data_IF_703246535922
#
_entry.id   IF_703246535922
#
_cell.length_a   1.000
_cell.length_b   1.000
_cell.length_c   1.000
_cell.angle_alpha   90.00
_cell.angle_beta   90.00
_cell.angle_gamma   90.00
#
_symmetry.space_group_name_H-M   'P 1'
#
loop_
_entity.id
_entity.type
_entity.pdbx_description
1 polymer ?
#
# COMPACT_ATOMS: atom_id res chain seq x y z
N UNK A 1 42.12 26.10 -17.36
CA UNK A 1 40.54 26.04 -17.70
C UNK A 1 39.95 24.63 -17.00
N UNK A 2 39.77 25.04 -15.28
CA UNK A 2 39.89 23.62 -15.04
C UNK A 2 38.13 22.88 -14.92
N UNK A 3 37.93 21.95 -14.91
CA UNK A 3 36.81 21.87 -15.35
C UNK A 3 36.32 21.21 -14.04
N UNK A 4 35.32 21.87 -13.11
CA UNK A 4 34.98 21.21 -12.06
C UNK A 4 34.14 20.00 -11.49
N UNK A 5 35.00 19.38 -11.15
CA UNK A 5 33.97 17.95 -10.92
C UNK A 5 32.34 17.97 -10.84
N UNK A 6 31.41 17.65 -11.40
CA UNK A 6 30.17 17.71 -10.84
C UNK A 6 29.54 16.88 -9.56
N UNK A 7 29.09 17.08 -8.80
CA UNK A 7 28.75 16.45 -7.62
C UNK A 7 27.96 14.86 -8.26
N UNK A 8 28.52 13.87 -8.29
CA UNK A 8 27.86 12.56 -8.40
C UNK A 8 26.43 12.41 -7.34
N UNK A 9 25.65 12.56 -7.98
CA UNK A 9 23.81 12.45 -7.27
C UNK A 9 24.35 10.83 -6.96
N UNK A 10 24.46 10.41 -5.80
CA UNK A 10 24.70 9.00 -5.23
C UNK A 10 22.90 8.51 -5.35
N UNK A 11 23.18 7.92 -6.45
CA UNK A 11 21.54 7.23 -7.20
C UNK A 11 21.35 6.13 -6.12
N UNK A 12 20.95 6.24 -4.99
CA UNK A 12 20.38 5.20 -4.21
C UNK A 12 18.78 4.85 -4.51
N UNK A 13 19.37 3.48 -4.99
CA UNK A 13 18.30 3.17 -5.97
C UNK A 13 17.88 2.26 -5.01
N UNK A 14 17.56 2.37 -3.54
CA UNK A 14 16.61 2.30 -2.70
C UNK A 14 16.42 2.80 -1.52
N UNK A 15 15.08 2.79 -1.14
CA UNK A 15 14.40 3.01 -0.13
C UNK A 15 15.52 3.86 1.04
N UNK A 16 15.61 5.07 1.13
CA UNK A 16 16.75 5.57 2.16
C UNK A 16 16.98 5.12 3.44
N UNK A 17 17.84 4.25 3.95
CA UNK A 17 18.05 3.79 5.16
C UNK A 17 17.13 4.64 6.44
N UNK A 18 17.71 5.75 6.58
CA UNK A 18 16.96 6.63 7.42
C UNK A 18 15.59 6.77 7.34
N UNK A 19 14.66 6.59 6.13
CA UNK A 19 13.33 6.76 6.06
C UNK A 19 12.98 5.10 6.28
N UNK A 20 13.27 4.14 6.21
CA UNK A 20 13.60 3.05 6.64
C UNK A 20 13.18 2.59 8.02
N UNK A 21 14.16 3.08 8.47
CA UNK A 21 14.43 3.72 9.97
C UNK A 21 12.84 4.02 10.88
N UNK A 22 12.56 5.35 10.10
CA UNK A 22 11.39 5.86 10.42
C UNK A 22 10.11 5.08 10.52
N UNK A 23 9.70 4.32 9.05
CA UNK A 23 8.87 3.65 8.84
C UNK A 23 8.78 2.48 9.86
N UNK A 24 10.08 1.89 10.17
CA UNK A 24 9.80 1.20 11.33
C UNK A 24 9.18 1.22 12.83
N UNK A 25 9.64 2.41 13.05
CA UNK A 25 9.63 2.88 14.08
C UNK A 25 8.10 3.52 14.39
N UNK A 26 7.55 4.17 13.56
CA UNK A 26 6.12 4.55 13.04
C UNK A 26 5.51 3.39 12.57
N UNK A 27 5.33 2.44 12.50
CA UNK A 27 4.68 1.35 12.31
C UNK A 27 4.46 0.45 13.86
N UNK A 28 6.28 0.42 14.45
CA UNK A 28 5.46 -0.34 15.69
C UNK A 28 4.83 0.48 16.71
N UNK A 29 4.74 1.60 16.76
CA UNK A 29 3.55 2.84 17.49
C UNK A 29 2.56 2.88 16.74
N UNK A 30 2.24 3.11 15.63
CA UNK A 30 1.09 2.39 14.64
C UNK A 30 0.30 1.33 15.40
N UNK A 31 0.88 0.62 15.40
CA UNK A 31 0.43 -0.99 15.90
C UNK A 31 0.31 -0.85 17.51
N UNK A 32 0.66 -0.31 17.78
CA UNK A 32 0.91 -0.33 19.40
C UNK A 32 -0.36 0.21 19.84
N UNK A 33 -0.66 1.70 19.25
CA UNK A 33 -2.13 2.50 19.47
C UNK A 33 -3.14 1.94 18.58
N UNK A 34 -2.80 1.18 17.64
CA UNK A 34 -4.22 -0.23 17.06
C UNK A 34 -4.70 -1.07 18.16
N UNK A 35 -4.26 -1.46 19.14
CA UNK A 35 -4.89 -2.33 19.79
C UNK A 35 -5.48 -2.02 20.52
N UNK A 36 -4.76 -0.47 21.10
CA UNK A 36 -5.92 0.38 22.70
C UNK A 36 -6.62 1.59 21.68
N UNK A 37 -6.31 2.44 20.59
CA UNK A 37 -7.24 3.12 19.87
C UNK A 37 -6.66 3.30 18.98
N UNK A 38 -8.02 2.90 18.23
CA UNK A 38 -7.56 2.45 16.35
C UNK A 38 -7.47 4.33 15.49
N UNK A 39 -8.06 5.12 16.24
CA UNK A 39 -8.27 6.26 16.13
C UNK A 39 -6.56 7.15 16.11
N UNK A 40 -6.43 7.04 17.40
CA UNK A 40 -4.90 7.23 17.34
C UNK A 40 -3.93 6.77 16.76
N UNK A 41 -3.92 5.26 15.94
CA UNK A 41 -3.03 4.65 15.32
C UNK A 41 -3.04 5.13 13.83
N UNK A 42 -3.91 5.65 13.16
CA UNK A 42 -4.27 6.38 11.70
C UNK A 42 -3.27 7.73 11.13
N UNK A 43 -3.06 8.29 12.16
CA UNK A 43 -1.68 9.75 12.30
C UNK A 43 -0.56 9.02 11.39
N UNK A 44 -0.32 8.09 12.47
CA UNK A 44 1.35 7.28 11.90
C UNK A 44 1.18 6.62 10.69
N UNK A 45 0.16 6.06 10.63
CA UNK A 45 0.04 4.68 9.51
C UNK A 45 -0.16 6.04 7.68
N UNK A 46 -0.63 6.97 8.18
CA UNK A 46 -1.05 8.37 7.03
C UNK A 46 0.28 8.65 6.75
N UNK A 47 1.42 9.10 7.94
CA UNK A 47 2.91 9.06 7.49
C UNK A 47 3.65 8.31 7.26
N UNK A 48 3.43 7.35 7.41
CA UNK A 48 4.14 6.20 6.69
C UNK A 48 4.15 6.18 5.33
N UNK A 49 2.95 6.37 4.79
CA UNK A 49 2.10 6.10 3.37
C UNK A 49 2.36 7.71 2.65
N UNK A 50 2.41 8.69 3.07
CA UNK A 50 3.60 9.81 2.80
C UNK A 50 5.30 9.80 2.51
N UNK A 51 5.84 9.19 3.19
CA UNK A 51 7.26 9.03 3.41
C UNK A 51 7.58 8.15 1.96
N UNK A 52 6.60 6.47 1.97
CA UNK A 52 6.78 6.16 0.82
C UNK A 52 6.40 6.66 -0.61
N UNK A 53 5.52 7.16 -0.47
CA UNK A 53 4.93 7.73 -1.92
C UNK A 53 6.00 8.85 -2.08
N UNK A 54 6.79 10.09 -1.20
CA UNK A 54 7.42 10.87 -1.68
C UNK A 54 8.74 10.13 -1.63
N UNK A 55 9.01 8.77 -1.85
CA UNK A 55 10.04 7.77 -2.74
C UNK A 55 10.00 7.97 -3.83
N UNK A 56 11.24 7.88 -4.84
CA UNK A 56 11.03 8.26 -6.24
C UNK A 56 11.36 6.43 -6.54
N UNK A 57 10.31 6.20 -7.61
CA UNK A 57 11.22 4.75 -8.07
C UNK A 57 12.04 4.58 -9.02
N UNK A 58 12.59 3.94 -8.68
CA UNK A 58 14.13 3.49 -9.58
C UNK A 58 13.52 2.97 -11.04
N UNK A 59 14.02 3.15 -11.85
CA UNK A 59 13.40 2.69 -13.47
C UNK A 59 13.44 1.12 -13.32
N UNK A 60 14.64 1.15 -12.54
CA UNK A 60 15.13 -0.80 -12.45
C UNK A 60 14.91 -1.85 -11.39
N UNK A 61 14.36 -1.19 -10.91
CA UNK A 61 13.55 -2.34 -9.37
C UNK A 61 12.24 -1.36 -8.50
N UNK A 62 11.10 -1.85 -8.92
CA UNK A 62 10.29 -1.25 -8.33
C UNK A 62 9.28 -2.26 -7.73
N UNK A 63 9.70 -3.41 -7.65
CA UNK A 63 9.00 -4.45 -7.03
C UNK A 63 9.57 -4.35 -5.27
N UNK A 64 10.77 -4.25 -4.90
CA UNK A 64 10.83 -3.50 -3.11
C UNK A 64 9.81 -2.56 -2.84
N UNK A 65 9.98 -1.28 -3.51
CA UNK A 65 9.23 -0.33 -2.59
C UNK A 65 7.88 -0.48 -2.68
N UNK A 66 7.23 -0.57 -4.13
CA UNK A 66 5.79 -0.90 -4.16
C UNK A 66 5.08 -1.99 -3.24
N UNK A 67 5.48 -2.58 -2.77
CA UNK A 67 5.67 -3.64 -1.70
C UNK A 67 5.37 -3.00 -0.55
N UNK A 68 6.22 -2.49 -0.10
CA UNK A 68 5.83 -1.55 1.18
C UNK A 68 5.04 -0.76 0.57
N UNK A 69 4.67 0.18 -0.62
CA UNK A 69 3.64 1.11 -0.38
C UNK A 69 2.32 0.13 -0.55
N UNK A 70 2.38 -0.90 -0.66
CA UNK A 70 1.00 -1.39 -0.74
C UNK A 70 0.73 -1.72 0.67
N UNK A 71 1.79 -2.16 1.46
CA UNK A 71 1.65 -2.76 2.60
C UNK A 71 1.16 -1.53 3.83
N UNK A 72 1.68 0.01 3.25
CA UNK A 72 1.12 0.87 4.03
C UNK A 72 -0.07 1.25 4.27
N UNK A 73 -0.28 1.22 2.47
CA UNK A 73 -2.06 1.95 2.51
C UNK A 73 -2.68 0.88 2.62
N UNK A 74 -2.42 -0.48 2.49
CA UNK A 74 -3.67 -2.03 3.25
C UNK A 74 -3.56 -1.25 4.80
N UNK A 75 -2.78 -1.06 5.51
CA UNK A 75 -2.45 -1.09 7.15
C UNK A 75 -3.39 0.61 7.60
N UNK A 76 -3.38 1.25 6.71
CA UNK A 76 -4.11 2.35 6.31
C UNK A 76 -5.29 2.54 6.10
N UNK A 77 -5.59 1.81 5.08
CA UNK A 77 -7.43 1.36 4.59
C UNK A 77 -7.41 0.24 6.17
N UNK A 78 -7.05 -0.53 6.42
CA UNK A 78 -7.65 -1.50 7.70
C UNK A 78 -7.76 -0.42 8.82
N UNK A 79 -7.00 0.33 9.58
CA UNK A 79 -7.30 1.18 10.75
C UNK A 79 -8.55 2.24 9.93
N UNK A 80 -8.89 2.75 8.86
CA UNK A 80 -9.97 3.52 8.91
C UNK A 80 -11.54 2.35 8.80
N UNK A 81 -10.91 1.62 8.04
CA UNK A 81 -12.04 0.12 8.26
C UNK A 81 -12.73 -0.03 9.44
N UNK A 82 -11.78 -0.17 10.18
CA UNK A 82 -12.28 -0.48 11.94
C UNK A 82 -13.00 0.90 12.31
N UNK A 83 -12.44 2.28 11.89
CA UNK A 83 -13.35 3.47 12.49
C UNK A 83 -14.32 3.46 12.17
N UNK A 84 -15.12 3.00 10.34
CA UNK A 84 -15.71 3.22 9.59
C UNK A 84 -15.98 4.07 8.79
N UNK A 85 -14.89 4.99 8.46
CA UNK A 85 -14.47 5.80 7.53
C UNK A 85 -14.42 5.30 6.36
N UNK A 86 -15.50 5.38 5.57
CA UNK A 86 -15.67 3.93 4.39
C UNK A 86 -14.95 4.56 3.09
N UNK A 87 -15.16 6.29 3.01
CA UNK A 87 -14.12 7.09 2.59
C UNK A 87 -12.60 6.81 1.80
N UNK A 88 -12.44 7.29 3.26
CA UNK A 88 -11.20 7.14 3.28
C UNK A 88 -10.04 5.39 3.39
N UNK A 89 -10.85 4.88 3.53
CA UNK A 89 -10.49 3.20 3.46
C UNK A 89 -10.83 2.74 2.03
N UNK A 90 -11.67 3.09 1.18
CA UNK A 90 -11.54 3.25 -0.14
C UNK A 90 -10.72 3.81 -1.04
N UNK A 91 -10.08 4.91 -1.10
CA UNK A 91 -9.17 5.59 -1.30
C UNK A 91 -7.66 5.25 -0.81
N UNK A 92 -7.36 4.59 0.39
CA UNK A 92 -6.19 3.94 0.64
C UNK A 92 -6.32 2.98 0.39
N UNK A 93 -7.07 1.68 0.41
CA UNK A 93 -6.86 0.37 -0.39
C UNK A 93 -6.85 0.40 -1.90
N UNK A 94 -7.96 1.12 -2.33
CA UNK A 94 -7.33 1.41 -4.25
C UNK A 94 -6.40 1.23 -4.67
N UNK A 95 -4.87 2.05 -3.69
CA UNK A 95 -3.63 2.05 -3.73
C UNK A 95 -3.19 0.78 -3.75
N UNK A 96 -3.27 0.00 -2.62
CA UNK A 96 -2.90 -0.98 -2.49
C UNK A 96 -2.94 -2.71 -3.75
N UNK A 97 -4.30 -2.32 -4.07
CA UNK A 97 -5.02 -2.89 -5.08
C UNK A 97 -4.26 -2.35 -6.24
N UNK A 98 -4.08 -1.17 -6.90
CA UNK A 98 -3.78 -1.49 -8.00
C UNK A 98 -2.07 -1.76 -8.38
N UNK A 99 -1.15 -1.53 -6.82
CA UNK A 99 -0.19 -2.37 -7.09
C UNK A 99 0.08 -3.92 -6.91
N UNK A 100 -1.08 -4.82 -6.33
CA UNK A 100 -1.13 -5.66 -6.30
C UNK A 100 -1.48 -6.99 -7.47
N UNK A 101 -2.44 -6.00 -8.10
CA UNK A 101 -2.60 -6.12 -9.44
C UNK A 101 -1.66 -5.92 -10.24
N UNK A 102 -0.98 -5.00 -10.14
CA UNK A 102 -0.13 -4.88 -11.63
C UNK A 102 1.24 -6.22 -11.22
N UNK A 103 1.44 -6.63 -9.53
CA UNK A 103 2.59 -7.82 -9.30
C UNK A 103 1.70 -8.96 -10.21
N UNK A 104 0.89 -9.18 -10.44
CA UNK A 104 0.13 -10.28 -10.56
C UNK A 104 0.26 -10.63 -12.69
N UNK A 105 0.13 -9.03 -12.65
CA UNK A 105 0.44 -8.95 -14.43
C UNK A 105 2.37 -9.42 -14.83
N UNK A 106 3.43 -9.17 -13.62
CA UNK A 106 4.66 -9.73 -13.89
C UNK A 106 4.66 -11.22 -14.67
N UNK A 107 5.87 -10.79 -15.11
CA UNK A 107 5.84 -12.62 -15.86
C UNK A 107 6.82 -13.46 -15.00
N UNK A 108 6.92 -12.94 -14.28
CA UNK A 108 7.99 -13.45 -13.42
C UNK A 108 6.93 -14.50 -12.17
N UNK A 109 7.17 -15.69 -11.54
CA UNK A 109 6.74 -16.37 -10.53
C UNK A 109 7.58 -16.01 -9.81
N UNK A 110 6.99 -15.40 -8.62
CA UNK A 110 7.72 -14.78 -7.45
C UNK A 110 6.50 -15.24 -6.10
N UNK A 111 7.39 -15.53 -5.36
CA UNK A 111 6.17 -15.76 -3.47
C UNK A 111 5.54 -14.17 -3.11
N UNK A 112 5.47 -13.39 -4.16
CA UNK A 112 4.84 -11.77 -4.15
C UNK A 112 3.88 -12.38 -4.54
N UNK A 113 3.78 -12.77 -5.79
CA UNK A 113 2.43 -12.91 -6.27
C UNK A 113 1.50 -13.81 -5.65
N UNK A 114 1.85 -14.59 -5.14
CA UNK A 114 0.83 -15.60 -4.14
C UNK A 114 0.57 -14.70 -2.95
N UNK A 115 0.94 -13.97 -2.51
CA UNK A 115 0.94 -12.79 -1.20
C UNK A 115 -0.20 -12.03 -1.85
N UNK A 116 0.60 -11.11 -2.86
CA UNK A 116 -0.65 -10.33 -3.49
C UNK A 116 -1.93 -10.82 -4.29
N UNK A 117 -2.08 -12.14 -4.72
CA UNK A 117 -3.27 -12.98 -4.79
C UNK A 117 -4.04 -12.85 -3.65
N UNK A 118 -3.46 -13.02 -2.51
CA UNK A 118 -4.42 -13.30 -1.64
C UNK A 118 -5.02 -12.41 -0.81
N UNK A 119 -3.90 -11.54 -0.53
CA UNK A 119 -4.34 -9.76 -0.06
C UNK A 119 -5.73 -8.90 -0.88
N UNK A 120 -5.36 -9.20 -2.36
CA UNK A 120 -6.13 -8.88 -3.55
C UNK A 120 -7.57 -9.56 -3.28
N UNK A 121 -7.75 -10.88 -2.76
CA UNK A 121 -8.89 -11.28 -2.64
C UNK A 121 -9.45 -10.66 -1.00
N UNK A 122 -8.64 -10.48 0.18
CA UNK A 122 -9.39 -9.76 1.02
C UNK A 122 -9.56 -8.33 1.12
N UNK A 123 -8.82 -7.55 0.39
CA UNK A 123 -8.79 -5.89 -0.25
C UNK A 123 -10.55 -6.10 -1.20
N UNK A 124 -10.97 -7.03 -1.99
CA UNK A 124 -12.30 -6.67 -3.25
C UNK A 124 -13.29 -7.21 -2.24
N UNK A 125 -12.96 -8.08 -0.76
CA UNK A 125 -14.24 -8.18 -0.10
C UNK A 125 -14.64 -6.61 1.00
N UNK A 126 -13.58 -6.04 0.75
CA UNK A 126 -13.31 -4.69 1.74
C UNK A 126 -14.03 -3.41 1.25
N UNK A 127 -13.63 -3.61 0.02
CA UNK A 127 -13.72 -2.53 -1.26
C UNK A 127 -15.39 -2.87 -1.18
N UNK A 128 -15.32 -4.27 -1.70
CA UNK A 128 -17.44 -4.20 -1.93
C UNK A 128 -17.90 -3.88 -0.28
N UNK A 129 -17.51 -4.22 0.50
CA UNK A 129 -18.71 -3.60 1.94
C UNK A 129 -18.32 -1.77 1.89
N UNK A 130 -17.43 -1.46 1.53
CA UNK A 130 -17.16 0.35 1.34
C UNK A 130 -18.00 0.96 0.17
N UNK A 131 -17.77 -0.01 -0.47
CA UNK A 131 -18.90 0.24 -1.61
C UNK A 131 -20.23 0.02 -1.30
N UNK A 132 -21.26 -0.77 -1.14
CA UNK A 132 -22.41 -1.11 -0.49
C UNK A 132 -22.54 -0.31 0.51
N UNK A 133 -21.53 0.16 1.27
CA UNK A 133 -22.20 1.15 2.48
C UNK A 133 -22.22 2.53 1.76
N UNK A 134 -21.02 2.96 0.84
CA UNK A 134 -21.38 4.51 -0.22
C UNK A 134 -22.67 4.21 -1.12
N UNK A 135 -23.16 3.26 -1.01
CA UNK A 135 -24.22 3.73 -2.41
C UNK A 135 -23.48 2.69 -3.72
N UNK A 136 -22.20 2.81 -4.10
CA UNK A 136 -21.71 2.21 -4.86
C UNK A 136 -22.26 1.15 -5.51
N UNK A 137 -23.38 0.56 -5.38
CA UNK A 137 -23.64 -1.20 -5.96
C UNK A 137 -23.12 -1.64 -7.08
N UNK A 138 -23.08 -0.86 -8.22
CA UNK A 138 -22.29 -1.51 -9.60
C UNK A 138 -20.76 -1.20 -9.26
N UNK A 139 -19.95 -0.57 -8.49
CA UNK A 139 -18.57 -0.71 -7.90
C UNK A 139 -18.18 -2.38 -7.07
N UNK A 140 -19.49 -2.50 -6.16
CA UNK A 140 -19.44 -3.48 -5.47
C UNK A 140 -19.55 -4.93 -6.37
N UNK A 141 -20.57 -5.14 -6.87
CA UNK A 141 -20.38 -6.22 -8.07
C UNK A 141 -19.11 -6.25 -8.28
N UNK A 142 -18.62 -5.29 -9.49
CA UNK A 142 -17.33 -5.39 -9.91
C UNK A 142 -16.44 -6.34 -9.21
N UNK A 143 -16.11 -5.81 -7.76
CA UNK A 143 -15.63 -6.35 -6.95
C UNK A 143 -15.70 -8.13 -6.64
N UNK A 144 -16.62 -7.85 -6.60
CA UNK A 144 -17.26 -9.72 -6.75
C UNK A 144 -16.74 -10.60 -7.79
N UNK A 145 -17.18 -9.75 -9.05
CA UNK A 145 -16.69 -10.23 -10.25
C UNK A 145 -15.13 -10.37 -10.46
N UNK A 146 -14.35 -9.15 -9.69
CA UNK A 146 -12.90 -9.78 -9.77
C UNK A 146 -12.32 -10.44 -8.69
N UNK A 147 -12.82 -11.05 -7.60
CA UNK A 147 -12.29 -11.78 -6.99
C UNK A 147 -13.06 -13.37 -7.12
N UNK A 148 -14.01 -13.81 -8.20
CA UNK A 148 -13.97 -14.73 -8.75
C UNK A 148 -12.98 -15.25 -9.51
N UNK A 149 -12.43 -14.42 -9.99
CA UNK A 149 -11.53 -14.41 -11.33
C UNK A 149 -10.23 -14.95 -10.87
N UNK A 150 -10.05 -14.38 -9.13
CA UNK A 150 -8.84 -14.89 -8.34
C UNK A 150 -9.10 -16.24 -8.06
N UNK A 151 -10.42 -16.74 -7.96
CA UNK A 151 -9.98 -18.47 -7.57
C UNK A 151 -9.43 -19.05 -8.21
N UNK A 152 -8.85 -20.29 -8.02
CA UNK A 152 -8.30 -20.89 -8.98
C UNK A 152 -9.05 -21.82 -10.14
#
# INVERSE_FOLDING_TARGET
>A
MSSRPQPQQLNSQSLNPASLMEINVLKRVAMEQQKTNVQASIPYYAKICQIVDNQRLPDNDTMPLNTIRADAHAQLADAYYKVQNWIQCEASLMVAVKIWERMLEMPEESDGKLTAKTRLGEAYDILRTCYNTLGKSRLAELMEKRKSKLAP
#
